data_IF_719830273925
#
_entry.id   IF_719830273925
#
_cell.length_a   1.000
_cell.length_b   1.000
_cell.length_c   1.000
_cell.angle_alpha   90.00
_cell.angle_beta   90.00
_cell.angle_gamma   90.00
#
_symmetry.space_group_name_H-M   'P 1'
#
loop_
_entity.id
_entity.type
_entity.pdbx_description
1 polymer ?
#
# COMPACT_ATOMS: atom_id res chain seq x y z
N UNK A 1 25.98 -1.51 3.62
CA UNK A 1 24.57 -0.75 3.90
C UNK A 1 23.97 0.05 2.86
N UNK A 2 25.03 1.14 1.97
CA UNK A 2 24.54 1.24 0.58
C UNK A 2 23.76 0.75 -0.12
N UNK A 3 23.79 -1.27 -0.41
CA UNK A 3 23.50 -1.77 -1.35
C UNK A 3 22.36 -2.68 -0.59
N UNK A 4 22.23 -2.31 -0.05
CA UNK A 4 20.60 -3.05 0.73
C UNK A 4 19.75 -1.67 0.80
N UNK A 5 19.94 -0.51 0.67
CA UNK A 5 18.89 0.58 0.56
C UNK A 5 18.84 0.67 -0.93
N UNK A 6 19.22 0.33 -1.44
CA UNK A 6 19.18 0.70 -2.98
C UNK A 6 18.52 -0.41 -3.60
N UNK A 7 18.81 -1.84 -2.87
CA UNK A 7 18.17 -2.86 -3.71
C UNK A 7 16.79 -2.37 -2.93
N UNK A 8 16.55 -2.57 -1.87
CA UNK A 8 15.07 -2.02 -0.74
C UNK A 8 14.35 -1.41 -1.48
N UNK A 9 14.88 -0.02 -2.04
CA UNK A 9 14.43 0.96 -3.14
C UNK A 9 13.79 0.69 -3.98
N UNK A 10 14.73 -0.54 -4.88
CA UNK A 10 14.01 -0.86 -6.28
C UNK A 10 13.25 -1.87 -6.09
N UNK A 11 13.59 -2.76 -5.17
CA UNK A 11 12.25 -4.09 -4.62
C UNK A 11 11.12 -3.26 -3.97
N UNK A 12 11.08 -2.34 -3.74
CA UNK A 12 9.48 -1.79 -3.35
C UNK A 12 8.84 -1.23 -4.33
N UNK A 13 9.62 -0.64 -5.43
CA UNK A 13 8.99 0.18 -6.86
C UNK A 13 8.58 -1.19 -7.50
N UNK A 14 9.20 -2.33 -7.86
CA UNK A 14 9.58 -3.89 -8.64
C UNK A 14 8.00 -4.16 -7.88
N UNK A 15 7.61 -4.02 -6.47
CA UNK A 15 6.62 -5.45 -5.32
C UNK A 15 5.38 -3.98 -6.34
N UNK A 16 5.35 -2.86 -5.85
CA UNK A 16 4.08 -1.69 -6.18
C UNK A 16 3.76 -1.79 -8.14
N UNK A 17 4.77 -1.92 -8.79
CA UNK A 17 3.85 -2.17 -10.39
C UNK A 17 3.65 -3.59 -10.36
N UNK A 18 4.65 -4.49 -10.27
CA UNK A 18 3.98 -6.22 -9.93
C UNK A 18 2.82 -6.29 -9.48
N UNK A 19 2.25 -5.76 -8.26
CA UNK A 19 1.04 -6.04 -7.95
C UNK A 19 -0.32 -5.34 -8.70
N UNK A 20 0.23 -4.19 -9.54
CA UNK A 20 -0.83 -2.99 -9.83
C UNK A 20 -1.23 -3.98 -10.89
N UNK A 21 0.13 -4.43 -11.77
CA UNK A 21 -0.24 -4.84 -12.94
C UNK A 21 -1.02 -6.36 -12.57
N UNK A 22 0.00 -7.03 -12.07
CA UNK A 22 -0.70 -8.89 -11.56
C UNK A 22 -2.02 -8.91 -10.97
N UNK A 23 -2.77 -8.03 -10.15
CA UNK A 23 -4.09 -8.31 -9.80
C UNK A 23 -5.07 -7.85 -11.49
N UNK A 24 -4.98 -6.61 -11.93
CA UNK A 24 -5.82 -6.55 -12.92
C UNK A 24 -5.83 -7.86 -14.11
N UNK A 25 -4.73 -8.29 -14.04
CA UNK A 25 -4.55 -9.53 -15.11
C UNK A 25 -5.36 -10.64 -14.40
N UNK A 26 -5.24 -11.30 -13.06
CA UNK A 26 -5.63 -12.72 -12.54
C UNK A 26 -7.53 -12.16 -12.74
N UNK A 27 -7.85 -10.62 -12.42
CA UNK A 27 -9.22 -10.69 -12.11
C UNK A 27 -10.16 -10.91 -13.16
N UNK A 28 -10.97 -11.78 -13.28
CA UNK A 28 -11.79 -12.41 -14.53
C UNK A 28 -12.85 -11.68 -14.57
N UNK A 29 -13.39 -11.03 -13.36
CA UNK A 29 -14.21 -10.14 -13.23
C UNK A 29 -13.83 -8.52 -12.98
N UNK A 30 -14.34 -7.44 -13.15
CA UNK A 30 -14.09 -6.06 -12.62
C UNK A 30 -15.04 -5.93 -12.36
N UNK A 31 -15.07 -4.49 -11.06
CA UNK A 31 -15.93 -3.95 -11.12
C UNK A 31 -16.32 -2.39 -11.84
N UNK A 32 -17.75 -2.19 -11.87
CA UNK A 32 -17.62 -0.89 -13.12
C UNK A 32 -17.37 0.21 -12.39
N UNK A 33 -17.08 0.98 -13.04
CA UNK A 33 -16.53 2.43 -12.80
C UNK A 33 -17.20 3.37 -11.97
N UNK A 34 -19.07 3.01 -12.11
CA UNK A 34 -19.66 3.57 -10.69
C UNK A 34 -19.50 3.13 -9.74
N UNK A 35 -19.31 1.59 -9.30
CA UNK A 35 -18.83 1.32 -8.27
C UNK A 35 -17.74 2.20 -7.70
N UNK A 36 -16.42 2.68 -8.46
CA UNK A 36 -15.54 3.04 -7.67
C UNK A 36 -15.35 4.44 -7.64
N UNK A 37 -16.21 5.15 -8.59
CA UNK A 37 -16.46 7.04 -8.00
C UNK A 37 -17.62 6.87 -7.62
N UNK A 38 -18.46 6.31 -7.74
CA UNK A 38 -19.84 6.73 -6.75
C UNK A 38 -20.34 5.76 -5.77
N UNK A 39 -19.50 4.61 -5.57
CA UNK A 39 -19.96 3.46 -4.72
C UNK A 39 -19.75 4.25 -3.11
N UNK A 40 -20.24 3.61 -2.13
CA UNK A 40 -19.73 3.74 -0.86
C UNK A 40 -20.55 3.02 0.33
N UNK A 41 -19.64 2.17 0.68
CA UNK A 41 -19.72 1.26 1.14
C UNK A 41 -19.36 1.79 2.97
N UNK A 42 -20.23 1.85 3.87
CA UNK A 42 -20.05 2.57 5.27
C UNK A 42 -19.63 1.88 6.41
N UNK A 43 -19.21 0.35 6.23
CA UNK A 43 -18.23 -0.50 6.88
C UNK A 43 -19.25 -0.57 8.24
N UNK A 44 -19.98 -0.65 8.49
CA UNK A 44 -20.84 -0.21 9.45
C UNK A 44 -21.07 -1.05 10.35
N UNK A 45 -21.27 -2.61 9.70
CA UNK A 45 -21.13 -4.06 10.62
C UNK A 45 -19.63 -4.22 11.38
N UNK A 46 -18.64 -4.01 10.49
CA UNK A 46 -17.16 -3.97 10.93
C UNK A 46 -16.62 -3.28 11.65
N UNK A 47 -16.91 -2.09 11.62
CA UNK A 47 -16.27 -0.87 12.64
C UNK A 47 -17.09 -0.03 13.84
N UNK A 48 -18.40 -0.68 13.29
CA UNK A 48 -19.84 0.57 14.73
C UNK A 48 -19.71 1.89 14.25
N UNK A 49 -19.43 2.27 13.62
CA UNK A 49 -18.84 3.41 12.93
C UNK A 49 -20.39 3.60 12.06
N UNK A 50 -21.01 4.97 12.97
CA UNK A 50 -22.55 4.72 12.30
C UNK A 50 -22.28 6.18 11.75
N UNK A 51 -21.48 7.26 11.96
CA UNK A 51 -21.34 8.97 11.17
C UNK A 51 -20.71 8.53 9.78
N UNK A 52 -21.08 8.69 8.83
CA UNK A 52 -20.65 8.71 7.71
C UNK A 52 -19.28 9.58 7.33
N UNK A 53 -19.04 11.22 7.93
CA UNK A 53 -17.89 11.62 7.99
C UNK A 53 -16.83 11.10 8.76
N UNK A 54 -17.35 10.50 10.02
CA UNK A 54 -16.17 9.37 10.81
C UNK A 54 -15.51 8.55 9.59
N UNK A 55 -16.12 7.95 8.88
CA UNK A 55 -15.66 6.85 8.19
C UNK A 55 -15.14 7.61 6.98
N UNK A 56 -15.67 8.48 6.70
CA UNK A 56 -14.66 9.21 5.53
C UNK A 56 -13.31 9.97 5.73
N UNK A 57 -12.95 9.65 6.75
CA UNK A 57 -11.86 10.25 7.77
C UNK A 57 -10.99 9.63 8.06
N UNK A 58 -12.06 7.88 8.65
CA UNK A 58 -11.21 6.76 8.85
C UNK A 58 -10.52 6.72 7.22
N UNK A 59 -11.27 6.36 6.32
CA UNK A 59 -10.45 6.28 4.84
C UNK A 59 -9.57 7.05 4.32
N UNK A 60 -9.65 8.24 4.70
CA UNK A 60 -8.21 8.96 4.32
C UNK A 60 -7.44 8.84 5.35
N UNK A 61 -7.48 8.63 6.62
CA UNK A 61 -6.31 8.02 7.69
C UNK A 61 -5.44 6.85 6.74
N UNK A 62 -6.27 6.02 6.26
CA UNK A 62 -5.15 4.87 5.32
C UNK A 62 -4.81 5.43 4.10
N UNK A 63 -5.53 6.68 3.30
CA UNK A 63 -4.77 7.29 2.55
C UNK A 63 -3.47 8.16 2.92
N UNK A 64 -3.56 9.03 3.69
CA UNK A 64 -2.52 9.65 4.40
C UNK A 64 -0.85 8.91 4.95
N UNK A 65 -1.50 7.82 5.10
CA UNK A 65 -0.26 6.64 5.85
C UNK A 65 0.89 6.19 4.21
N UNK A 66 0.55 6.19 2.71
CA UNK A 66 1.26 6.45 1.84
C UNK A 66 2.25 7.54 1.79
N UNK A 67 1.77 8.32 2.18
CA UNK A 67 2.67 9.54 2.29
C UNK A 67 4.45 9.74 3.14
N UNK A 68 4.11 8.66 3.84
CA UNK A 68 4.63 8.75 5.24
C UNK A 68 6.18 8.41 4.47
N UNK A 69 7.27 9.39 4.83
CA UNK A 69 8.44 8.95 4.24
C UNK A 69 9.39 10.22 3.18
N UNK A 70 7.94 10.70 3.05
CA UNK A 70 8.95 11.93 1.99
C UNK A 70 9.72 12.91 2.48
N UNK A 71 9.89 13.17 3.50
CA UNK A 71 11.00 13.44 4.58
C UNK A 71 12.64 12.49 4.37
N UNK A 72 12.62 11.40 3.79
CA UNK A 72 13.73 10.95 3.79
C UNK A 72 14.55 11.45 2.68
N UNK A 73 14.34 12.34 2.11
CA UNK A 73 15.57 12.92 1.03
C UNK A 73 15.96 13.87 2.06
N UNK A 74 15.49 14.65 3.09
CA UNK A 74 16.01 15.53 3.78
C UNK A 74 17.54 15.26 4.68
N UNK A 75 17.40 13.50 4.89
CA UNK A 75 17.96 12.94 5.73
C UNK A 75 19.63 13.01 4.66
N UNK A 76 19.64 13.05 3.23
CA UNK A 76 20.40 12.62 2.38
C UNK A 76 21.15 13.64 1.92
N UNK A 77 20.57 14.94 2.48
CA UNK A 77 20.83 16.64 2.32
C UNK A 77 22.77 16.46 1.90
N UNK A 78 23.15 16.17 2.41
CA UNK A 78 25.23 16.13 2.73
C UNK A 78 25.33 15.53 1.80
N UNK A 79 24.70 14.60 1.31
CA UNK A 79 25.54 13.86 -0.29
C UNK A 79 24.57 13.83 -2.00
N UNK A 80 23.48 15.05 -1.21
CA UNK A 80 22.90 16.26 -2.35
C UNK A 80 23.88 16.97 -3.06
N UNK A 81 24.18 17.26 -4.57
CA UNK A 81 24.45 18.42 -5.26
C UNK A 81 23.48 18.85 -5.16
N UNK A 82 23.64 20.58 -4.72
CA UNK A 82 22.80 21.66 -4.66
C UNK A 82 21.92 21.20 -3.79
N UNK A 83 22.13 21.09 -2.49
CA UNK A 83 20.69 20.25 -1.53
C UNK A 83 20.14 21.59 -1.00
N UNK A 84 20.47 22.62 -1.26
CA UNK A 84 19.35 23.76 -0.58
C UNK A 84 17.94 24.03 -1.96
N UNK A 85 18.04 23.18 -3.42
CA UNK A 85 17.60 23.38 -4.43
C UNK A 85 16.90 21.81 -4.53
N UNK A 86 17.77 20.94 -4.41
CA UNK A 86 17.28 19.44 -4.68
C UNK A 86 16.52 18.58 -3.87
N UNK A 87 17.01 18.92 -2.41
CA UNK A 87 16.71 18.32 -1.07
C UNK A 87 14.68 18.09 -1.04
N UNK A 88 14.38 20.35 -1.40
CA UNK A 88 12.93 20.34 -1.59
C UNK A 88 12.04 19.61 -2.68
N UNK A 89 12.78 19.92 -3.43
CA UNK A 89 12.10 19.50 -4.81
C UNK A 89 12.22 17.98 -4.89
N UNK A 90 13.43 17.10 -4.31
CA UNK A 90 12.80 15.97 -4.20
C UNK A 90 12.06 15.27 -3.25
N UNK A 91 11.43 16.16 -2.08
CA UNK A 91 10.43 15.60 -1.24
C UNK A 91 9.09 15.95 -1.71
N UNK A 92 9.41 17.03 -2.39
CA UNK A 92 7.97 17.10 -3.69
C UNK A 92 7.83 16.49 -4.68
N UNK A 93 8.77 15.84 -5.66
CA UNK A 93 8.72 14.99 -6.41
C UNK A 93 8.75 13.41 -5.85
N UNK A 94 9.28 13.03 -4.76
CA UNK A 94 8.79 11.35 -3.55
C UNK A 94 6.98 11.94 -3.26
N UNK A 95 6.82 13.39 -2.92
CA UNK A 95 5.42 13.16 -2.63
C UNK A 95 4.28 12.64 -3.75
N UNK A 96 4.57 13.77 -5.02
CA UNK A 96 3.64 13.72 -6.21
C UNK A 96 3.90 11.88 -6.78
N UNK A 97 5.16 11.71 -7.07
CA UNK A 97 5.30 10.12 -7.46
C UNK A 97 4.45 9.40 -6.80
N UNK A 98 4.88 9.26 -5.34
CA UNK A 98 3.46 8.43 -4.41
C UNK A 98 2.28 8.80 -4.57
N UNK A 99 1.70 10.16 -4.20
CA UNK A 99 0.38 10.22 -5.07
C UNK A 99 -0.14 9.63 -6.23
N UNK A 100 0.65 9.64 -7.13
CA UNK A 100 0.12 8.80 -8.83
C UNK A 100 0.32 8.04 -8.90
N UNK A 101 1.48 7.09 -7.66
CA UNK A 101 1.72 5.15 -8.11
C UNK A 101 0.38 4.59 -6.56
N UNK A 102 0.17 5.57 -6.05
CA UNK A 102 -0.77 4.94 -4.81
C UNK A 102 -1.97 5.32 -5.02
N UNK A 103 -2.23 5.68 -5.85
CA UNK A 103 -3.55 6.17 -6.72
C UNK A 103 -4.02 4.97 -7.67
N UNK A 104 -2.93 5.10 -8.42
CA UNK A 104 -2.99 3.81 -9.67
C UNK A 104 -3.16 2.27 -9.09
N UNK A 105 -2.88 2.37 -7.53
CA UNK A 105 -2.43 1.08 -6.93
C UNK A 105 -3.92 0.69 -6.22
N UNK A 106 -4.68 1.85 -5.99
CA UNK A 106 -5.40 1.84 -5.27
C UNK A 106 -6.77 1.79 -6.10
N UNK A 107 -6.85 2.18 -7.48
CA UNK A 107 -7.63 1.74 -8.48
C UNK A 107 -7.70 0.59 -8.99
N UNK A 108 -6.55 -0.15 -9.35
CA UNK A 108 -6.63 -1.81 -9.58
C UNK A 108 -6.85 -2.25 -8.29
N UNK A 109 -6.31 -2.41 -7.15
CA UNK A 109 -7.43 -3.19 -5.75
C UNK A 109 -9.01 -2.65 -6.06
N UNK A 110 -9.34 -1.83 -6.17
CA UNK A 110 -10.77 -1.13 -6.04
C UNK A 110 -11.67 -1.88 -7.65
N UNK A 111 -11.09 -2.00 -8.48
CA UNK A 111 -11.26 -2.82 -9.76
C UNK A 111 -11.45 -4.03 -10.02
N UNK A 112 -10.62 -4.48 -9.36
CA UNK A 112 -10.46 -6.02 -8.96
C UNK A 112 -10.83 -6.74 -7.68
N UNK A 113 -11.70 -5.90 -6.83
CA UNK A 113 -12.82 -6.60 -5.68
C UNK A 113 -14.30 -7.33 -6.06
N UNK A 114 -13.70 -8.70 -5.87
CA UNK A 114 -15.01 -9.58 -6.48
C UNK A 114 -16.39 -9.20 -4.99
N UNK A 115 -16.31 -9.35 -4.13
CA UNK A 115 -16.92 -9.12 -3.16
C UNK A 115 -16.46 -8.07 -2.24
N UNK A 116 -17.23 -6.73 -1.76
CA UNK A 116 -16.41 -6.19 -1.20
C UNK A 116 -16.98 -6.68 0.45
N UNK A 117 -17.98 -6.68 0.76
CA UNK A 117 -18.33 -7.10 1.72
C UNK A 117 -18.09 -8.30 2.44
N UNK A 118 -17.35 -9.18 1.99
CA UNK A 118 -16.49 -10.95 2.29
C UNK A 118 -15.40 -10.50 2.87
N UNK A 119 -14.69 -9.43 2.10
CA UNK A 119 -13.24 -9.04 2.79
C UNK A 119 -13.24 -8.45 4.14
N UNK A 120 -14.05 -8.24 4.69
CA UNK A 120 -14.12 -8.57 5.94
C UNK A 120 -14.72 -9.41 7.09
N UNK A 121 -15.18 -10.03 6.10
CA UNK A 121 -16.14 -11.14 7.18
C UNK A 121 -15.18 -11.89 8.25
N UNK A 122 -15.80 -12.42 9.57
CA UNK A 122 -14.80 -13.36 10.54
C UNK A 122 -14.86 -14.94 9.95
N UNK A 123 -15.62 -14.99 8.83
CA UNK A 123 -15.61 -16.15 8.82
C UNK A 123 -14.83 -16.76 7.53
N UNK A 124 -14.36 -15.65 6.63
CA UNK A 124 -13.42 -15.93 5.59
C UNK A 124 -12.05 -16.78 6.20
N UNK A 125 -11.10 -17.28 5.24
CA UNK A 125 -9.65 -17.90 5.45
C UNK A 125 -9.06 -16.44 6.36
N UNK A 126 -8.93 -15.39 6.23
CA UNK A 126 -8.04 -14.43 6.76
C UNK A 126 -9.29 -13.93 8.41
N UNK A 127 -9.94 -14.50 8.42
CA UNK A 127 -10.82 -13.62 9.56
C UNK A 127 -11.26 -12.33 8.85
N UNK A 128 -11.06 -11.64 8.35
CA UNK A 128 -11.52 -10.47 8.41
C UNK A 128 -10.00 -9.36 8.66
N UNK A 129 -8.92 -9.80 9.01
CA UNK A 129 -8.08 -9.08 9.70
C UNK A 129 -7.22 -8.53 8.57
N UNK A 130 -7.30 -9.56 7.66
CA UNK A 130 -6.32 -8.57 6.29
C UNK A 130 -7.11 -8.72 5.54
N UNK A 131 -8.10 -7.22 4.94
CA UNK A 131 -8.52 -7.38 3.76
C UNK A 131 -7.88 -7.70 2.17
N UNK A 132 -6.48 -6.99 2.48
CA UNK A 132 -6.29 -7.19 0.89
C UNK A 132 -5.63 -8.32 0.75
N UNK A 133 -5.00 -9.18 1.70
CA UNK A 133 -4.59 -11.01 1.45
C UNK A 133 -5.92 -11.53 1.45
N UNK A 134 -7.05 -11.10 1.86
CA UNK A 134 -8.44 -11.69 1.48
C UNK A 134 -8.72 -11.32 0.01
N UNK A 135 -8.49 -10.30 -0.55
CA UNK A 135 -8.65 -10.08 -1.76
C UNK A 135 -7.85 -10.59 -2.62
N UNK A 136 -6.78 -11.02 -2.39
CA UNK A 136 -6.21 -11.64 -3.46
C UNK A 136 -5.93 -13.09 -3.66
N UNK A 137 -6.38 -13.63 -2.38
CA UNK A 137 -6.99 -15.52 -2.41
C UNK A 137 -8.35 -15.00 -3.34
N UNK A 138 -9.68 -14.22 -3.20
CA UNK A 138 -10.59 -14.25 -3.89
C UNK A 138 -10.43 -14.17 -5.09
N UNK A 139 -9.73 -12.89 -5.79
CA UNK A 139 -9.30 -12.97 -6.99
C UNK A 139 -8.58 -14.37 -7.51
N UNK A 140 -7.77 -15.06 -7.14
CA UNK A 140 -7.12 -15.73 -7.91
C UNK A 140 -8.16 -17.07 -7.45
N UNK A 141 -8.84 -17.14 -6.19
CA UNK A 141 -9.81 -18.51 -6.45
C UNK A 141 -10.89 -18.54 -7.95
N UNK A 142 -11.74 -16.96 -7.42
CA UNK A 142 -12.49 -17.10 -8.87
C UNK A 142 -12.03 -17.02 -10.07
N UNK A 143 -10.31 -16.89 -10.40
CA UNK A 143 -10.13 -16.91 -12.08
C UNK A 143 -9.61 -18.14 -11.63
N UNK A 144 -9.02 -19.14 -10.99
CA UNK A 144 -8.20 -20.42 -11.10
C UNK A 144 -8.61 -21.69 -10.49
N UNK A 145 -10.00 -21.34 -9.74
CA UNK A 145 -10.51 -22.20 -8.78
C UNK A 145 -9.73 -22.95 -7.44
N UNK A 146 -8.36 -22.70 -7.41
CA UNK A 146 -7.40 -22.38 -6.09
C UNK A 146 -7.03 -21.08 -5.90
N UNK A 147 -7.10 -21.19 -4.23
CA UNK A 147 -6.42 -20.05 -3.62
C UNK A 147 -4.97 -19.69 -3.61
N UNK A 148 -4.63 -20.94 -3.32
CA UNK A 148 -3.18 -20.59 -3.16
C UNK A 148 -2.25 -20.35 -4.11
N UNK A 149 -1.96 -19.60 -5.05
CA UNK A 149 -1.31 -18.80 -6.12
C UNK A 149 -1.78 -17.22 -5.72
N UNK A 150 -2.50 -16.94 -4.40
CA UNK A 150 -2.48 -15.99 -3.45
C UNK A 150 -1.00 -15.66 -2.77
N UNK A 151 -0.51 -16.75 -2.37
CA UNK A 151 0.66 -16.83 -0.68
C UNK A 151 1.63 -16.21 -1.60
N UNK A 152 2.43 -16.36 -3.19
CA UNK A 152 3.53 -15.93 -3.71
C UNK A 152 3.43 -14.58 -3.96
N UNK A 153 1.91 -14.12 -4.33
CA UNK A 153 1.78 -12.44 -4.64
C UNK A 153 1.81 -11.72 -3.27
N UNK A 154 1.56 -12.24 -2.20
CA UNK A 154 1.42 -11.92 -0.86
C UNK A 154 2.74 -12.05 -0.61
N UNK A 155 3.78 -12.97 -0.32
CA UNK A 155 5.11 -12.93 -0.23
C UNK A 155 6.05 -11.64 -0.68
N UNK A 156 5.43 -10.88 -2.21
CA UNK A 156 6.29 -9.64 -2.53
C UNK A 156 6.06 -8.72 -2.13
N UNK A 157 5.04 -8.21 -1.43
CA UNK A 157 4.93 -7.02 -0.43
C UNK A 157 5.43 -7.45 0.95
N UNK A 158 5.62 -8.81 1.30
CA UNK A 158 5.88 -8.81 2.76
C UNK A 158 7.46 -8.67 2.98
N UNK A 159 8.08 -8.98 1.52
CA UNK A 159 9.76 -8.88 1.94
C UNK A 159 9.77 -7.21 1.65
N UNK A 160 9.08 -6.35 1.23
CA UNK A 160 9.28 -4.86 0.54
C UNK A 160 8.54 -4.36 2.23
N UNK A 161 7.71 -4.99 2.94
CA UNK A 161 7.54 -4.34 4.01
C UNK A 161 8.71 -4.74 5.34
N UNK A 162 9.25 -6.25 5.19
CA UNK A 162 10.37 -6.15 6.52
C UNK A 162 11.65 -5.52 5.92
N UNK A 163 11.74 -5.19 4.73
CA UNK A 163 13.40 -4.13 4.65
C UNK A 163 12.47 -2.96 4.92
N UNK A 164 11.61 -2.38 4.76
CA UNK A 164 10.85 -1.00 4.73
C UNK A 164 11.19 -0.96 6.64
N UNK A 165 10.82 -1.59 7.69
CA UNK A 165 11.24 -2.10 9.19
C UNK A 165 12.22 -2.12 9.49
N UNK A 166 12.71 -2.65 8.63
CA UNK A 166 14.88 -2.24 8.77
C UNK A 166 15.21 -1.52 8.69
N UNK A 167 15.01 -0.70 7.54
CA UNK A 167 15.16 0.66 7.96
C UNK A 167 14.70 1.95 8.36
N UNK A 168 13.69 2.07 8.97
CA UNK A 168 12.87 2.45 9.79
C UNK A 168 13.46 2.50 11.62
N UNK A 169 14.14 0.99 11.49
CA UNK A 169 14.96 1.49 12.98
C UNK A 169 15.86 1.61 13.09
N UNK A 170 16.79 1.50 11.62
CA UNK A 170 18.09 1.76 11.89
C UNK A 170 18.69 3.40 12.06
N UNK A 171 17.47 4.04 11.01
CA UNK A 171 17.41 5.88 10.99
C UNK A 171 16.56 6.37 11.72
N UNK A 172 15.68 6.13 12.65
CA UNK A 172 15.22 6.38 14.13
C UNK A 172 16.57 5.87 14.96
N UNK A 173 16.89 5.00 14.96
CA UNK A 173 17.89 4.58 16.35
C UNK A 173 19.46 5.64 15.99
N UNK A 174 19.86 6.10 14.77
CA UNK A 174 20.72 6.96 14.98
C UNK A 174 20.47 8.89 15.10
N UNK A 175 19.18 8.96 14.65
CA UNK A 175 18.37 9.79 15.05
C UNK A 175 18.26 9.99 16.70
N UNK A 176 18.10 9.29 17.50
CA UNK A 176 18.07 8.95 19.02
C UNK A 176 18.96 9.23 19.52
N UNK A 177 20.13 8.34 19.09
CA UNK A 177 21.60 8.63 19.02
C UNK A 177 22.36 9.82 19.43
N UNK A 178 21.89 10.66 18.01
CA UNK A 178 22.49 12.16 18.28
C UNK A 178 21.59 12.77 18.93
N UNK A 179 20.47 12.45 20.28
CA UNK A 179 19.98 13.66 20.91
C UNK A 179 20.30 13.17 22.29
N UNK A 180 21.31 11.92 22.50
CA UNK A 180 21.81 11.67 23.93
C UNK A 180 23.35 11.89 24.00
#
# INVERSE_FOLDING_TARGET
>A
MAYLTSFAAFWNVVSLVALSVALPLVARRRQPASYIFTGWEDGREATGVRNGFYTALLGLLISQYLFLGFDASAHVCEETRHADINAPRGMVAAAGTTAVCGYAYLLSLNASVPHPRALLDPNSVTRGDHAVAQLLWDVHKAAFGDGRGALPMLSIPLVAALMCVYQSVANNARMLYAFA
#
